data_IF_251352690974
#
_entry.id   IF_251352690974
#
_cell.length_a   1.000
_cell.length_b   1.000
_cell.length_c   1.000
_cell.angle_alpha   90.00
_cell.angle_beta   90.00
_cell.angle_gamma   90.00
#
_symmetry.space_group_name_H-M   'P 1'
#
loop_
_entity.id
_entity.type
_entity.pdbx_description
1 polymer ?
#
# COMPACT_ATOMS: atom_id res chain seq x y z
N UNK A 1 10.00 18.20 24.77
CA UNK A 1 9.43 17.91 23.85
C UNK A 1 8.69 18.94 23.74
N UNK A 2 8.91 19.64 22.30
CA UNK A 2 7.64 20.56 21.35
C UNK A 2 6.76 19.88 21.24
N UNK A 3 5.90 19.80 21.71
CA UNK A 3 4.67 19.41 21.65
C UNK A 3 3.74 19.86 20.23
N UNK A 4 3.58 18.59 19.68
CA UNK A 4 3.12 18.65 17.81
C UNK A 4 2.22 19.47 17.82
N UNK A 5 1.81 20.39 17.08
CA UNK A 5 0.46 20.69 16.76
C UNK A 5 -0.36 19.55 15.45
N UNK A 6 -1.34 19.39 16.22
CA UNK A 6 -2.90 18.61 15.51
C UNK A 6 -2.91 19.44 14.00
N UNK A 7 -3.78 18.52 13.22
CA UNK A 7 -3.52 17.09 12.80
C UNK A 7 -1.65 16.56 12.56
N UNK A 8 -1.39 15.69 12.94
CA UNK A 8 0.00 15.44 12.35
C UNK A 8 -0.35 13.62 12.43
N UNK A 9 0.52 12.90 11.43
CA UNK A 9 0.78 11.38 10.77
C UNK A 9 1.85 10.99 11.89
N UNK A 10 2.08 9.98 12.33
CA UNK A 10 2.99 9.64 13.41
C UNK A 10 3.69 8.61 13.04
N UNK A 11 4.64 8.21 12.30
CA UNK A 11 4.90 6.45 12.49
C UNK A 11 5.98 6.13 13.50
N UNK A 12 5.77 5.21 13.95
CA UNK A 12 6.61 5.02 15.14
C UNK A 12 7.93 3.47 14.40
N UNK A 13 9.28 3.58 14.46
CA UNK A 13 10.00 2.79 14.22
C UNK A 13 10.23 1.70 14.86
N UNK A 14 9.86 1.41 16.07
CA UNK A 14 9.99 -0.03 17.19
C UNK A 14 8.83 -0.48 16.56
N UNK A 15 7.74 -0.16 15.91
CA UNK A 15 6.63 -1.04 15.61
C UNK A 15 6.60 -1.42 14.08
N UNK A 16 7.68 -0.30 13.40
CA UNK A 16 7.66 -0.52 11.94
C UNK A 16 9.12 -1.93 12.03
N UNK A 17 9.90 -1.88 12.80
CA UNK A 17 10.78 -2.83 13.01
C UNK A 17 10.36 -3.82 12.97
N UNK A 18 9.47 -4.42 14.04
CA UNK A 18 8.73 -5.34 14.35
C UNK A 18 8.47 -6.14 13.13
N UNK A 19 7.56 -5.48 11.89
CA UNK A 19 6.89 -6.17 10.98
C UNK A 19 8.53 -6.17 9.75
N UNK A 20 9.40 -5.52 10.31
CA UNK A 20 10.15 -5.53 9.21
C UNK A 20 11.09 -6.79 9.35
N UNK A 21 11.23 -7.05 10.87
CA UNK A 21 11.96 -8.33 11.39
C UNK A 21 11.21 -9.70 11.09
N UNK A 22 9.89 -9.48 11.03
CA UNK A 22 8.76 -10.50 10.73
C UNK A 22 9.10 -10.81 9.12
N UNK A 23 8.99 -9.64 8.34
CA UNK A 23 9.55 -10.02 6.97
C UNK A 23 10.62 -10.32 6.27
N UNK A 24 11.51 -10.35 6.84
CA UNK A 24 13.04 -10.97 6.66
C UNK A 24 12.95 -12.13 7.13
N UNK A 25 12.20 -12.52 8.00
CA UNK A 25 12.28 -14.15 8.16
C UNK A 25 11.48 -14.73 7.50
N UNK A 26 10.53 -14.35 6.83
CA UNK A 26 9.79 -14.64 5.42
C UNK A 26 10.59 -14.49 4.36
N UNK A 27 11.54 -13.85 4.19
CA UNK A 27 12.37 -13.86 2.88
C UNK A 27 13.29 -14.90 2.96
N UNK A 28 13.74 -14.76 4.72
CA UNK A 28 14.80 -15.89 4.60
C UNK A 28 14.46 -17.31 5.11
N UNK A 29 13.26 -17.70 5.22
CA UNK A 29 12.34 -19.32 5.16
C UNK A 29 11.65 -19.31 3.77
N UNK A 30 11.63 -18.53 3.09
CA UNK A 30 10.70 -18.63 2.31
C UNK A 30 11.94 -18.91 0.73
N UNK A 31 12.93 -18.51 0.92
CA UNK A 31 13.86 -17.97 -0.13
C UNK A 31 13.78 -16.80 -1.65
N UNK A 32 12.24 -15.67 -0.90
CA UNK A 32 11.82 -15.21 -1.37
C UNK A 32 12.54 -13.37 -1.21
N UNK A 33 12.63 -12.64 -2.39
CA UNK A 33 12.65 -11.34 -1.95
C UNK A 33 11.70 -10.41 -1.68
N UNK A 34 10.89 -9.69 -0.97
CA UNK A 34 10.33 -8.81 -0.73
C UNK A 34 10.63 -7.15 -1.13
N UNK A 35 9.45 -6.51 -1.30
CA UNK A 35 9.39 -5.07 -2.32
C UNK A 35 8.34 -4.31 -1.47
N UNK A 36 9.03 -3.28 -1.18
CA UNK A 36 7.75 -1.71 -0.53
C UNK A 36 6.92 -1.65 -1.78
N UNK A 37 5.80 -1.43 -1.33
CA UNK A 37 4.91 -1.41 -2.34
C UNK A 37 4.59 0.32 -1.86
N UNK A 38 4.86 1.35 -2.90
CA UNK A 38 5.20 2.49 -2.85
C UNK A 38 3.41 3.58 -2.62
N UNK A 39 2.58 2.47 -3.29
CA UNK A 39 1.74 2.76 -3.45
C UNK A 39 0.86 2.92 -1.95
N UNK A 40 1.02 2.63 -1.26
CA UNK A 40 0.65 2.29 0.32
C UNK A 40 1.01 2.78 1.07
N UNK A 41 2.94 3.21 1.24
CA UNK A 41 3.46 4.05 1.99
C UNK A 41 4.85 4.86 1.24
N UNK A 42 4.66 5.89 1.02
CA UNK A 42 5.82 6.51 1.03
C UNK A 42 6.87 7.71 1.82
N UNK A 43 6.43 7.46 2.89
CA UNK A 43 7.04 8.16 3.67
C UNK A 43 8.70 7.80 3.85
N UNK A 44 9.40 8.29 2.79
CA UNK A 44 11.01 7.90 2.75
C UNK A 44 11.78 8.35 3.70
N UNK A 45 11.75 8.89 4.75
CA UNK A 45 12.17 9.09 6.15
C UNK A 45 12.20 7.62 6.76
N UNK A 46 11.77 6.77 6.26
CA UNK A 46 11.72 5.73 7.04
C UNK A 46 12.63 4.77 5.77
N UNK A 47 12.83 5.04 4.52
CA UNK A 47 13.41 4.15 4.10
C UNK A 47 14.66 3.71 4.45
N UNK A 48 15.61 4.31 4.64
CA UNK A 48 17.17 4.08 5.25
C UNK A 48 16.99 2.66 6.16
N UNK A 49 15.55 2.86 7.19
CA UNK A 49 15.38 1.73 8.14
C UNK A 49 14.74 0.26 7.00
N UNK A 50 13.89 0.65 6.27
CA UNK A 50 13.13 -0.32 5.43
C UNK A 50 14.02 -1.16 4.42
N UNK A 51 15.48 -0.58 4.16
CA UNK A 51 16.39 -0.95 2.90
C UNK A 51 17.43 -1.69 3.38
N UNK A 52 17.59 -1.79 4.87
CA UNK A 52 17.96 -2.74 5.73
C UNK A 52 17.09 -4.18 5.82
N UNK A 53 16.12 -4.72 5.68
CA UNK A 53 14.83 -5.89 5.63
C UNK A 53 14.58 -6.09 4.66
N UNK A 54 14.30 -4.91 3.29
CA UNK A 54 13.50 -5.25 2.17
C UNK A 54 15.04 -4.68 0.85
N UNK A 55 14.41 -5.67 -0.30
CA UNK A 55 15.23 -5.76 -1.15
C UNK A 55 15.03 -4.77 -2.06
N UNK A 56 13.99 -4.11 -2.30
CA UNK A 56 14.13 -2.78 -3.17
C UNK A 56 12.53 -2.24 -2.79
N UNK A 57 12.23 -1.59 -3.69
CA UNK A 57 10.44 -0.76 -3.80
C UNK A 57 10.08 -1.33 -5.43
N UNK A 58 8.22 -1.44 -5.21
CA UNK A 58 7.92 -1.74 -6.51
C UNK A 58 6.77 -0.25 -6.70
N UNK A 59 6.73 0.34 -7.88
CA UNK A 59 6.08 1.61 -8.11
C UNK A 59 5.08 1.01 -9.35
N UNK A 60 3.92 2.27 -9.21
CA UNK A 60 3.07 2.44 -9.91
C UNK A 60 2.95 3.17 -11.01
N UNK A 61 4.04 4.03 -11.10
CA UNK A 61 4.50 5.09 -11.99
C UNK A 61 5.59 6.21 -11.55
N UNK A 62 5.94 6.83 -12.54
CA UNK A 62 6.88 7.42 -12.70
C UNK A 62 7.36 8.18 -11.48
N UNK A 63 6.91 8.78 -10.93
CA UNK A 63 7.06 9.75 -9.35
C UNK A 63 7.89 8.69 -8.32
N UNK A 64 7.22 7.16 -8.38
CA UNK A 64 7.35 6.61 -7.29
C UNK A 64 8.61 5.77 -8.13
N UNK A 65 8.83 5.55 -9.25
CA UNK A 65 9.52 5.16 -9.46
C UNK A 65 11.05 5.97 -8.81
N UNK A 66 10.99 7.46 -9.51
CA UNK A 66 12.11 8.21 -9.32
C UNK A 66 12.13 8.37 -7.66
N UNK A 67 11.41 8.43 -6.64
CA UNK A 67 11.51 8.13 -5.25
C UNK A 67 12.38 7.02 -4.56
N UNK A 68 11.62 5.86 -5.19
CA UNK A 68 12.74 4.80 -4.88
C UNK A 68 13.94 4.52 -5.51
N UNK A 69 14.46 5.19 -6.61
CA UNK A 69 15.71 5.02 -7.23
C UNK A 69 16.56 6.66 -6.40
N UNK A 70 15.85 7.27 -5.87
CA UNK A 70 16.77 8.76 -5.22
C UNK A 70 16.75 8.50 -4.25
N UNK A 71 16.13 7.52 -3.02
CA UNK A 71 15.84 7.41 -1.59
C UNK A 71 16.19 6.01 -0.95
N UNK A 72 15.72 5.29 -2.15
CA UNK A 72 15.98 3.49 -1.44
C UNK A 72 17.35 2.93 -2.44
N UNK A 73 17.85 2.31 -1.37
CA UNK A 73 19.28 1.49 -1.98
C UNK A 73 18.82 0.34 -2.05
N UNK A 74 18.30 -0.21 -3.30
CA UNK A 74 17.67 -1.64 -3.85
C UNK A 74 16.91 -1.42 -4.76
N UNK A 75 16.29 -2.77 -5.63
CA UNK A 75 15.84 -3.11 -6.81
C UNK A 75 14.10 -1.61 -6.79
N UNK A 76 14.47 -1.69 -8.13
CA UNK A 76 13.03 -0.86 -8.31
C UNK A 76 12.19 -1.38 -9.40
N UNK A 77 11.66 -1.87 -9.26
CA UNK A 77 9.96 -2.48 -9.98
C UNK A 77 9.28 -1.50 -10.47
N UNK A 78 8.98 -1.83 -11.68
CA UNK A 78 7.54 -1.12 -11.86
C UNK A 78 6.55 -1.32 -12.85
N UNK A 79 5.22 -1.71 -12.28
CA UNK A 79 4.17 -1.90 -12.95
C UNK A 79 3.21 -0.52 -13.55
N UNK A 80 2.70 -0.48 -14.18
CA UNK A 80 1.77 0.45 -14.65
C UNK A 80 0.62 0.28 -15.66
N UNK A 81 -0.65 -0.02 -15.44
CA UNK A 81 -1.24 -0.27 -16.43
C UNK A 81 -1.75 0.02 -18.09
N UNK A 82 -0.83 1.15 -17.93
CA UNK A 82 -0.58 2.22 -19.57
C UNK A 82 0.48 3.10 -19.05
N UNK A 83 1.50 3.20 -19.64
CA UNK A 83 2.79 4.45 -20.03
C UNK A 83 2.23 5.26 -20.84
N UNK A 84 2.69 6.56 -20.64
CA UNK A 84 2.96 7.46 -21.79
C UNK A 84 4.47 7.51 -21.96
N UNK A 85 4.78 7.57 -23.20
CA UNK A 85 6.16 7.51 -24.42
C UNK A 85 7.44 8.28 -23.13
N UNK A 86 7.12 9.27 -23.02
CA UNK A 86 8.16 10.58 -22.15
C UNK A 86 8.09 9.68 -20.52
N UNK A 87 6.64 9.10 -19.99
CA UNK A 87 7.39 8.22 -18.66
C UNK A 87 7.80 7.08 -18.95
N UNK A 88 8.07 6.66 -19.72
CA UNK A 88 8.65 5.15 -20.27
C UNK A 88 10.21 5.80 -20.51
N UNK A 89 10.17 6.43 -21.34
CA UNK A 89 11.62 6.96 -21.88
C UNK A 89 12.28 7.38 -20.32
N UNK A 90 12.01 8.02 -19.34
CA UNK A 90 12.18 8.82 -18.11
C UNK A 90 12.69 7.22 -17.16
N UNK A 91 11.65 6.02 -17.33
CA UNK A 91 11.74 5.01 -16.72
C UNK A 91 13.10 4.25 -16.79
N UNK A 92 13.12 4.28 -18.07
CA UNK A 92 14.55 3.37 -18.61
C UNK A 92 15.51 3.71 -17.90
N UNK A 93 15.73 4.91 -17.52
CA UNK A 93 16.65 5.36 -16.25
C UNK A 93 17.02 4.97 -14.82
N UNK A 94 15.29 4.54 -14.19
CA UNK A 94 14.77 4.43 -12.82
C UNK A 94 14.49 3.19 -13.10
N UNK A 95 14.41 2.12 -13.08
CA UNK A 95 13.63 0.62 -13.21
C UNK A 95 14.59 -0.21 -13.59
N UNK A 96 14.78 -1.45 -12.43
CA UNK A 96 15.52 -2.60 -13.00
C UNK A 96 14.85 -3.37 -13.50
N UNK A 97 13.09 -3.74 -13.22
CA UNK A 97 12.09 -3.89 -13.50
C UNK A 97 11.14 -3.66 -14.32
N UNK A 98 10.77 -4.07 -15.51
CA UNK A 98 9.67 -3.66 -16.05
C UNK A 98 8.37 -4.82 -16.38
N UNK A 99 7.26 -4.71 -15.34
CA UNK A 99 5.73 -5.82 -15.83
C UNK A 99 5.32 -4.67 -16.94
N UNK A 100 4.96 -5.42 -17.75
CA UNK A 100 3.79 -4.52 -18.31
C UNK A 100 2.59 -5.50 -18.38
N UNK A 101 1.39 -4.78 -18.79
CA UNK A 101 -0.04 -5.20 -18.31
C UNK A 101 -0.48 -5.96 -19.97
N UNK A 102 -0.51 -5.78 -20.64
CA UNK A 102 -0.95 -6.41 -21.86
C UNK A 102 0.76 -6.92 -22.92
N UNK A 103 0.00 -7.50 -23.75
CA UNK A 103 0.84 -7.72 -25.16
C UNK A 103 1.01 -6.94 -26.10
N UNK A 104 0.30 -5.67 -26.28
CA UNK A 104 0.61 -4.69 -26.89
C UNK A 104 1.35 -3.62 -26.34
N UNK A 105 1.89 -3.71 -25.25
CA UNK A 105 2.27 -3.00 -24.04
C UNK A 105 3.94 -3.91 -25.08
N UNK A 106 3.97 -4.88 -24.56
CA UNK A 106 5.14 -5.73 -24.56
C UNK A 106 5.70 -5.10 -26.03
N UNK A 107 5.11 -5.64 -27.52
CA UNK A 107 5.35 -5.39 -28.75
C UNK A 107 5.99 -3.89 -28.80
N UNK A 108 5.46 -3.14 -27.98
CA UNK A 108 6.13 -1.43 -27.76
C UNK A 108 7.21 -1.23 -27.20
N UNK A 109 7.39 -1.58 -26.39
CA UNK A 109 8.32 -0.93 -25.37
C UNK A 109 9.41 -2.36 -24.76
N UNK A 110 9.12 -3.05 -24.64
CA UNK A 110 10.11 -4.34 -24.05
C UNK A 110 11.60 -4.68 -25.09
N UNK A 111 11.37 -4.51 -26.33
CA UNK A 111 12.85 -4.13 -27.14
C UNK A 111 13.60 -3.64 -26.49
N UNK A 112 13.27 -2.24 -26.01
CA UNK A 112 13.65 -1.08 -25.54
C UNK A 112 14.41 -0.86 -24.20
N UNK A 113 13.27 -2.00 -23.53
CA UNK A 113 13.54 -2.30 -21.89
C UNK A 113 15.28 -3.00 -21.96
N UNK A 114 15.07 -4.18 -23.05
CA UNK A 114 15.96 -5.34 -23.29
C UNK A 114 17.47 -4.38 -23.25
N UNK A 115 17.15 -3.56 -24.30
CA UNK A 115 18.16 -2.90 -24.86
C UNK A 115 18.96 -1.89 -23.84
N UNK A 116 18.27 -1.56 -22.86
CA UNK A 116 18.46 -0.80 -21.76
C UNK A 116 19.02 -1.66 -20.66
N UNK A 117 18.83 -3.26 -21.15
CA UNK A 117 19.92 -4.08 -19.91
C UNK A 117 18.61 -3.87 -18.72
N UNK A 118 17.34 -3.65 -18.71
CA UNK A 118 16.02 -4.49 -18.47
C UNK A 118 15.86 -5.89 -17.73
N UNK A 119 15.07 -6.35 -16.95
CA UNK A 119 14.48 -7.22 -16.86
C UNK A 119 12.86 -7.13 -17.22
N UNK A 120 12.27 -7.79 -18.14
CA UNK A 120 10.60 -7.60 -18.39
C UNK A 120 10.04 -8.49 -17.97
N UNK A 121 8.91 -8.20 -17.64
CA UNK A 121 8.00 -9.09 -17.55
C UNK A 121 6.23 -8.70 -17.63
N UNK A 122 5.28 -9.83 -17.84
CA UNK A 122 4.09 -9.49 -17.90
C UNK A 122 2.93 -9.73 -17.02
N UNK A 123 2.45 -8.92 -16.48
CA UNK A 123 1.11 -9.07 -15.49
C UNK A 123 0.12 -10.15 -16.22
N UNK A 124 -0.10 -11.15 -15.74
CA UNK A 124 -1.28 -11.96 -16.18
C UNK A 124 -2.35 -12.15 -15.15
N UNK A 125 -3.14 -12.15 -15.65
CA UNK A 125 -4.58 -12.22 -14.84
C UNK A 125 -5.09 -14.09 -14.67
N UNK A 126 -4.98 -14.54 -13.66
CA UNK A 126 -5.71 -15.41 -13.64
C UNK A 126 -7.23 -16.07 -13.62
N UNK A 127 -7.91 -15.08 -13.99
CA UNK A 127 -9.11 -14.87 -13.64
C UNK A 127 -9.85 -15.68 -12.24
N UNK A 128 -9.13 -15.72 -11.41
CA UNK A 128 -9.48 -16.16 -9.88
C UNK A 128 -9.50 -15.24 -9.18
N UNK A 129 -10.83 -14.86 -8.54
CA UNK A 129 -10.84 -14.16 -7.59
C UNK A 129 -11.15 -15.04 -6.33
N UNK A 130 -10.67 -14.60 -4.82
CA UNK A 130 -11.45 -14.59 -3.35
C UNK A 130 -11.74 -13.47 -2.42
N UNK A 131 -11.77 -12.15 -3.53
CA UNK A 131 -12.21 -11.30 -2.94
C UNK A 131 -13.90 -11.27 -2.47
N UNK A 132 -14.23 -11.56 -1.07
CA UNK A 132 -15.41 -11.10 -0.51
C UNK A 132 -16.15 -9.54 -0.28
N UNK A 133 -17.02 -9.13 -1.07
CA UNK A 133 -17.57 -8.44 -0.87
C UNK A 133 -17.12 -6.83 -1.37
N UNK A 134 -16.18 -6.33 -1.91
CA UNK A 134 -15.91 -5.33 -2.90
C UNK A 134 -14.89 -5.21 -3.87
N UNK A 135 -16.07 -5.36 -4.97
CA UNK A 135 -15.60 -5.88 -6.53
C UNK A 135 -14.55 -4.27 -7.12
N UNK A 136 -14.53 -2.92 -6.06
CA UNK A 136 -13.48 -2.09 -6.14
C UNK A 136 -12.11 -1.92 -5.93
N UNK A 137 -11.95 -3.20 -5.26
CA UNK A 137 -10.64 -3.85 -5.32
C UNK A 137 -10.16 -5.10 -5.71
N UNK A 138 -11.12 -5.95 -6.49
CA UNK A 138 -10.75 -6.81 -7.36
C UNK A 138 -9.83 -7.36 -8.43
N UNK A 139 -8.71 -7.31 -8.69
CA UNK A 139 -7.88 -7.02 -9.82
C UNK A 139 -8.38 -8.29 -10.83
N UNK A 140 -8.96 -8.86 -10.64
CA UNK A 140 -9.50 -10.37 -11.42
C UNK A 140 -10.72 -10.45 -11.93
N UNK A 141 -11.57 -9.32 -11.61
CA UNK A 141 -13.31 -9.48 -11.39
C UNK A 141 -13.30 -8.93 -13.24
N UNK A 142 -14.59 -9.71 -13.43
CA UNK A 142 -14.99 -9.66 -15.05
C UNK A 142 -14.70 -8.08 -15.50
N UNK A 143 -13.76 -7.93 -16.59
CA UNK A 143 -13.60 -6.51 -17.15
C UNK A 143 -12.42 -6.08 -16.69
N UNK A 144 -12.03 -6.34 -15.54
CA UNK A 144 -10.82 -5.82 -14.96
C UNK A 144 -9.42 -5.30 -15.84
N UNK A 145 -9.17 -4.18 -16.21
CA UNK A 145 -8.44 -3.91 -16.76
C UNK A 145 -6.63 -4.59 -16.66
N UNK A 146 -6.47 -5.08 -15.28
CA UNK A 146 -5.41 -5.43 -14.60
C UNK A 146 -4.89 -6.97 -15.13
N UNK A 147 -3.67 -6.75 -16.05
CA UNK A 147 -2.96 -8.02 -16.16
C UNK A 147 -3.83 -8.97 -17.59
N UNK A 148 -2.93 -9.87 -18.47
CA UNK A 148 -3.55 -10.26 -19.05
C UNK A 148 -4.09 -11.50 -19.49
N UNK A 149 -5.41 -11.98 -19.66
CA UNK A 149 -6.18 -12.89 -19.28
C UNK A 149 -5.38 -14.41 -20.27
N UNK A 150 -5.50 -15.89 -19.89
CA UNK A 150 -4.90 -16.72 -21.03
C UNK A 150 -5.30 -16.64 -22.52
N UNK A 151 -6.68 -16.30 -22.76
CA UNK A 151 -7.31 -15.75 -23.74
C UNK A 151 -6.64 -15.07 -24.59
N UNK A 152 -5.93 -14.21 -24.40
CA UNK A 152 -5.02 -12.43 -24.71
C UNK A 152 -3.76 -12.98 -24.54
N UNK A 153 -3.19 -13.94 -24.14
CA UNK A 153 -2.14 -14.42 -24.04
C UNK A 153 -1.25 -14.23 -25.41
N UNK A 154 -0.22 -13.73 -25.66
CA UNK A 154 0.51 -14.18 -27.31
C UNK A 154 1.75 -14.72 -26.79
N UNK A 155 1.97 -16.25 -27.53
CA UNK A 155 3.19 -16.63 -26.65
C UNK A 155 4.20 -16.47 -27.76
N UNK A 156 4.03 -16.10 -29.09
CA UNK A 156 5.37 -15.52 -29.71
C UNK A 156 5.73 -14.29 -29.27
N UNK A 157 5.48 -13.67 -27.73
CA UNK A 157 6.30 -12.66 -26.98
C UNK A 157 7.26 -13.59 -26.19
N UNK A 158 6.79 -14.54 -26.00
CA UNK A 158 7.62 -15.29 -24.77
C UNK A 158 9.20 -15.00 -24.98
N UNK A 159 9.67 -14.77 -25.95
CA UNK A 159 11.59 -14.30 -26.15
C UNK A 159 11.34 -13.10 -25.41
N UNK A 160 10.67 -12.40 -25.38
CA UNK A 160 10.83 -11.14 -24.63
C UNK A 160 11.00 -11.34 -23.24
N UNK A 161 9.88 -12.07 -22.15
CA UNK A 161 10.15 -12.05 -21.01
C UNK A 161 11.17 -12.79 -20.25
N UNK A 162 11.57 -12.12 -18.95
CA UNK A 162 12.51 -12.80 -18.43
C UNK A 162 11.38 -13.30 -17.01
N UNK A 163 10.30 -12.81 -16.62
CA UNK A 163 9.15 -13.59 -15.57
C UNK A 163 7.45 -12.33 -16.13
N UNK A 164 6.92 -13.56 -14.76
CA UNK A 164 5.37 -13.11 -14.97
C UNK A 164 5.54 -12.64 -13.57
N UNK A 165 4.57 -11.73 -13.92
CA UNK A 165 3.65 -11.23 -12.24
C UNK A 165 2.60 -11.68 -12.43
N UNK A 166 1.47 -11.76 -11.31
CA UNK A 166 0.39 -11.67 -10.90
C UNK A 166 0.35 -10.88 -9.86
N UNK A 167 -0.97 -10.80 -9.61
CA UNK A 167 -1.38 -9.81 -8.45
C UNK A 167 -2.91 -9.79 -7.96
N UNK A 168 -3.73 -10.51 -7.23
CA UNK A 168 -4.84 -11.07 -6.67
C UNK A 168 -5.53 -10.95 -5.38
N UNK A 169 -4.82 -10.31 -4.81
CA UNK A 169 -5.12 -10.49 -3.30
C UNK A 169 -5.13 -8.91 -2.42
N UNK A 170 -6.07 -8.66 -1.71
CA UNK A 170 -6.31 -6.96 -1.08
C UNK A 170 -6.63 -7.42 0.15
N UNK A 171 -5.67 -7.35 1.13
CA UNK A 171 -5.80 -7.53 2.54
C UNK A 171 -6.33 -8.89 2.84
N UNK A 172 -5.37 -9.78 2.06
CA UNK A 172 -6.16 -11.34 2.67
C UNK A 172 -4.76 -12.34 3.19
N UNK A 173 -5.35 -13.69 3.52
CA UNK A 173 -4.42 -14.42 3.95
C UNK A 173 -3.78 -15.26 2.94
N UNK A 174 -2.55 -16.12 3.88
CA UNK A 174 -2.03 -16.94 2.74
C UNK A 174 -3.31 -18.58 1.92
N UNK A 175 -3.98 -18.61 2.55
CA UNK A 175 -5.07 -19.70 1.91
C UNK A 175 -5.59 -18.95 0.99
N UNK A 176 -5.99 -17.39 0.21
CA UNK A 176 -6.61 -16.96 -0.70
C UNK A 176 -5.22 -16.84 -1.91
N UNK A 177 -3.98 -16.64 -1.37
CA UNK A 177 -3.26 -16.50 -2.28
C UNK A 177 -2.90 -18.15 -2.68
N UNK A 178 -2.99 -19.29 -1.91
CA UNK A 178 -2.81 -20.65 -2.21
C UNK A 178 -3.51 -20.72 -3.38
N UNK A 179 -5.18 -20.46 -3.46
CA UNK A 179 -5.82 -20.76 -4.08
C UNK A 179 -5.78 -19.82 -5.43
N UNK A 180 -4.98 -18.53 -5.04
CA UNK A 180 -5.37 -17.85 -6.75
C UNK A 180 -3.94 -18.38 -7.29
N UNK A 181 -2.77 -18.92 -7.00
CA UNK A 181 -1.45 -19.21 -7.49
C UNK A 181 -1.61 -20.25 -8.04
N UNK A 182 -2.79 -21.55 -7.39
CA UNK A 182 -3.06 -22.63 -7.93
C UNK A 182 -3.60 -22.51 -9.47
N UNK A 183 -4.59 -21.73 -9.45
CA UNK A 183 -5.31 -21.18 -10.67
C UNK A 183 -4.38 -20.76 -11.62
N UNK A 184 -3.38 -19.52 -11.24
CA UNK A 184 -2.45 -19.29 -11.69
C UNK A 184 -1.23 -20.03 -12.71
N UNK A 185 -1.19 -21.11 -11.67
CA UNK A 185 0.21 -22.53 -12.33
C UNK A 185 -1.08 -23.51 -13.17
N UNK A 186 -2.13 -23.55 -12.86
CA UNK A 186 -3.01 -24.21 -13.95
C UNK A 186 -3.21 -23.56 -15.19
N UNK A 187 -3.19 -22.60 -15.37
CA UNK A 187 -3.13 -21.28 -17.00
C UNK A 187 -1.57 -20.82 -17.34
N UNK A 188 -0.91 -20.76 -16.78
CA UNK A 188 0.18 -20.23 -16.62
C UNK A 188 1.71 -20.82 -16.71
N UNK A 189 1.46 -22.31 -15.82
CA UNK A 189 2.83 -22.81 -15.08
C UNK A 189 3.45 -23.67 -16.32
N UNK A 190 2.76 -23.68 -17.66
CA UNK A 190 3.80 -23.99 -18.65
C UNK A 190 4.60 -23.18 -19.16
N UNK A 191 4.86 -21.95 -18.77
CA UNK A 191 5.53 -21.48 -19.50
C UNK A 191 6.81 -20.43 -18.23
N UNK A 192 6.53 -20.86 -17.10
CA UNK A 192 7.04 -20.92 -16.24
C UNK A 192 8.81 -21.12 -16.37
N UNK A 193 8.85 -22.78 -16.76
CA UNK A 193 10.45 -22.95 -17.29
C UNK A 193 11.21 -21.94 -18.02
N UNK A 194 10.20 -21.28 -18.59
CA UNK A 194 11.26 -20.03 -19.81
C UNK A 194 11.40 -18.65 -18.88
N UNK A 195 10.89 -18.77 -17.42
CA UNK A 195 11.65 -17.31 -16.66
C UNK A 195 12.31 -17.80 -15.94
N UNK A 196 12.97 -16.46 -15.73
CA UNK A 196 13.73 -16.24 -14.45
C UNK A 196 13.28 -15.78 -13.38
N UNK A 197 12.10 -15.57 -13.19
CA UNK A 197 10.90 -14.76 -11.91
C UNK A 197 10.23 -14.93 -12.04
N UNK A 198 9.14 -15.15 -10.95
CA UNK A 198 7.78 -14.51 -10.75
C UNK A 198 7.74 -13.70 -9.47
N UNK A 199 6.67 -12.85 -9.77
CA UNK A 199 5.90 -11.93 -8.98
C UNK A 199 4.57 -12.30 -8.30
N UNK A 200 4.58 -12.70 -7.01
CA UNK A 200 3.22 -13.25 -7.20
C UNK A 200 2.57 -11.89 -6.40
N UNK A 201 3.12 -10.52 -6.39
CA UNK A 201 2.19 -8.97 -6.39
C UNK A 201 2.57 -8.87 -5.01
N UNK A 202 1.04 -7.82 -4.51
CA UNK A 202 0.89 -7.99 -3.29
C UNK A 202 -0.51 -7.89 -2.63
N UNK A 203 -1.59 -7.45 -1.37
CA UNK A 203 -2.35 -7.40 -0.65
C UNK A 203 -2.00 -8.69 0.06
N UNK A 204 -0.79 -9.63 0.47
CA UNK A 204 -0.50 -10.03 1.56
C UNK A 204 -0.35 -9.33 2.74
N UNK A 205 -1.43 -9.67 3.69
CA UNK A 205 -1.08 -9.25 5.03
C UNK A 205 -0.39 -10.16 6.04
N UNK A 206 0.97 -10.25 5.71
CA UNK A 206 1.84 -10.96 5.84
C UNK A 206 2.34 -10.64 7.96
N UNK A 207 2.18 -9.38 8.32
CA UNK A 207 2.42 -8.98 9.56
C UNK A 207 1.31 -9.14 10.37
N UNK A 208 -0.13 -9.35 9.95
CA UNK A 208 -1.26 -9.66 10.81
C UNK A 208 -1.03 -10.92 11.81
N UNK A 209 -1.64 -10.99 12.66
CA UNK A 209 -2.01 -11.98 13.87
C UNK A 209 -2.23 -13.01 13.11
N UNK A 210 -2.64 -12.55 12.66
CA UNK A 210 -3.76 -14.53 11.95
C UNK A 210 -3.47 -14.98 10.99
N UNK A 211 -2.17 -14.44 10.09
CA UNK A 211 -1.34 -14.85 8.73
C UNK A 211 -1.21 -16.31 9.44
N UNK A 212 -1.12 -16.93 8.19
CA UNK A 212 -0.62 -18.28 7.91
C UNK A 212 0.78 -17.93 7.60
N UNK A 213 1.81 -17.33 8.01
CA UNK A 213 3.31 -17.89 7.62
C UNK A 213 3.39 -18.71 6.84
N UNK A 214 3.54 -20.13 7.59
CA UNK A 214 3.84 -21.61 7.21
C UNK A 214 3.44 -21.61 5.94
N UNK A 215 2.13 -21.30 5.54
CA UNK A 215 1.43 -21.81 4.24
C UNK A 215 2.28 -21.03 2.79
N UNK A 216 2.59 -19.16 3.46
CA UNK A 216 3.16 -18.49 2.71
C UNK A 216 4.59 -19.09 1.98
N UNK A 217 5.33 -19.35 3.02
CA UNK A 217 6.84 -20.32 2.83
C UNK A 217 6.29 -21.54 1.60
N UNK A 218 5.45 -22.56 1.73
CA UNK A 218 5.08 -23.34 1.31
C UNK A 218 5.15 -23.08 -0.17
N UNK A 219 3.86 -22.18 -0.35
CA UNK A 219 3.82 -21.67 -1.92
C UNK A 219 4.94 -21.16 -2.22
N UNK A 220 5.44 -20.24 -1.94
CA UNK A 220 6.89 -19.76 -2.29
C UNK A 220 7.90 -20.22 -2.40
N UNK A 221 8.17 -21.57 -1.71
CA UNK A 221 9.05 -22.53 -1.88
C UNK A 221 8.28 -23.83 -3.34
N UNK A 222 7.44 -23.82 -3.60
CA UNK A 222 6.70 -24.37 -4.75
C UNK A 222 7.32 -23.86 -5.74
N UNK A 223 6.83 -22.97 -5.91
CA UNK A 223 7.42 -21.67 -7.19
C UNK A 223 8.71 -21.95 -7.25
N UNK A 224 10.00 -21.40 -6.61
CA UNK A 224 10.99 -21.77 -6.47
C UNK A 224 11.75 -22.72 -6.65
N UNK A 225 11.38 -24.21 -5.64
CA UNK A 225 11.71 -24.99 -6.12
C UNK A 225 11.79 -25.85 -7.56
N UNK A 226 10.09 -25.74 -7.86
CA UNK A 226 9.52 -26.53 -8.91
C UNK A 226 10.30 -26.05 -10.48
N UNK A 227 10.12 -24.59 -10.37
CA UNK A 227 10.94 -23.71 -11.60
C UNK A 227 11.86 -23.06 -11.46
N UNK A 228 13.00 -23.03 -10.48
CA UNK A 228 13.74 -22.79 -10.64
C UNK A 228 14.14 -21.51 -10.68
N UNK A 229 13.14 -20.68 -9.92
CA UNK A 229 12.68 -19.11 -10.54
C UNK A 229 12.96 -18.35 -9.02
N UNK A 230 13.54 -16.71 -9.51
CA UNK A 230 13.18 -16.01 -7.96
C UNK A 230 12.25 -15.63 -8.05
N UNK A 231 11.60 -15.71 -6.31
CA UNK A 231 10.05 -14.98 -6.33
C UNK A 231 10.19 -13.91 -5.57
N UNK A 232 9.49 -13.16 -6.03
CA UNK A 232 9.24 -11.46 -5.19
C UNK A 232 8.22 -11.54 -5.21
N UNK A 233 7.57 -11.05 -3.48
CA UNK A 233 6.39 -10.42 -2.85
C UNK A 233 6.54 -8.88 -3.04
N UNK A 234 5.01 -8.04 -2.94
CA UNK A 234 4.64 -6.93 -3.12
C UNK A 234 3.81 -6.41 -2.11
N UNK A 235 4.18 -7.07 -0.61
CA UNK A 235 3.81 -6.20 0.10
C UNK A 235 3.31 -4.61 0.36
N UNK A 236 2.67 -4.34 0.36
CA UNK A 236 2.42 -2.29 0.73
C UNK A 236 2.08 -2.07 2.44
N UNK A 237 0.91 -2.87 3.05
CA UNK A 237 0.09 -2.27 4.22
C UNK A 237 1.15 -3.38 5.25
N UNK A 238 1.20 -4.31 5.10
CA UNK A 238 2.13 -5.39 5.73
C UNK A 238 3.25 -4.61 6.69
N UNK A 239 4.05 -3.86 5.40
CA UNK A 239 5.15 -2.99 5.95
C UNK A 239 5.09 -2.55 7.27
N UNK A 240 3.87 -1.55 7.18
CA UNK A 240 3.72 -0.23 7.64
C UNK A 240 2.42 -0.76 9.06
N UNK A 241 1.47 -2.08 9.08
CA UNK A 241 0.45 -2.26 9.63
C UNK A 241 0.56 -2.24 11.26
N UNK A 242 -0.15 -0.90 11.81
CA UNK A 242 -0.34 -0.79 13.04
C UNK A 242 1.20 -0.04 13.69
N UNK A 243 1.81 0.31 12.52
CA UNK A 243 2.99 1.58 12.54
C UNK A 243 2.21 2.38 13.08
N UNK A 244 1.74 3.39 12.07
CA UNK A 244 1.09 4.68 12.18
C UNK A 244 0.14 5.12 12.30
N UNK A 245 0.14 6.31 13.17
CA UNK A 245 -1.45 7.01 13.80
C UNK A 245 -1.47 8.54 12.90
N UNK A 246 -2.78 8.66 13.30
CA UNK A 246 -3.19 10.21 12.93
C UNK A 246 -3.77 10.90 14.33
N UNK A 247 -3.02 11.70 14.45
CA UNK A 247 -3.78 12.51 16.30
C UNK A 247 -4.51 13.65 15.63
N UNK A 248 -5.22 13.54 16.50
CA UNK A 248 -6.31 15.20 16.12
C UNK A 248 -6.93 15.65 16.85
N UNK A 249 -7.44 16.53 17.09
CA UNK A 249 -8.01 17.35 18.24
C UNK A 249 -9.84 17.60 17.76
N UNK A 250 -10.36 17.46 19.21
CA UNK A 250 -11.60 18.22 18.98
C UNK A 250 -11.79 19.69 19.22
N UNK A 251 -12.03 20.20 17.95
CA UNK A 251 -12.26 21.49 17.50
C UNK A 251 -13.88 21.91 18.34
N UNK A 252 -14.64 21.54 18.21
CA UNK A 252 -16.32 21.52 18.38
C UNK A 252 -17.36 20.07 18.93
N UNK A 253 -18.27 20.39 19.40
CA UNK A 253 -19.21 19.22 19.73
C UNK A 253 -20.25 19.85 19.08
N UNK A 254 -21.58 19.14 18.57
CA UNK A 254 -22.73 19.88 18.32
C UNK A 254 -23.48 18.66 18.79
N UNK A 255 -24.79 19.16 18.49
CA UNK A 255 -25.50 17.80 19.21
C UNK A 255 -26.79 17.99 18.07
N UNK A 256 -27.38 16.97 17.37
CA UNK A 256 -28.06 16.65 16.36
C UNK A 256 -28.67 15.16 16.73
N UNK A 257 -29.65 14.64 17.72
CA UNK A 257 -30.45 13.89 17.60
C UNK A 257 -29.50 12.55 18.45
N UNK A 258 -27.83 13.12 17.90
CA UNK A 258 -26.50 12.55 18.98
C UNK A 258 -25.27 13.14 18.75
N UNK A 259 -24.18 13.54 19.85
CA UNK A 259 -23.55 14.16 20.21
C UNK A 259 -22.34 13.71 18.83
N UNK A 260 -21.72 15.01 18.39
CA UNK A 260 -21.30 14.85 16.56
C UNK A 260 -19.55 15.52 17.41
N UNK A 261 -18.65 15.11 17.51
CA UNK A 261 -17.13 15.60 17.79
C UNK A 261 -16.88 16.11 16.47
N UNK A 262 -16.31 17.18 15.90
CA UNK A 262 -16.07 17.87 14.72
C UNK A 262 -14.58 17.91 15.20
N UNK A 263 -13.77 17.13 14.28
CA UNK A 263 -11.85 17.24 14.32
C UNK A 263 -11.14 18.43 13.49
N UNK A 264 -10.29 18.63 13.71
CA UNK A 264 -9.57 19.37 13.14
C UNK A 264 -8.78 18.40 11.90
N UNK A 265 -9.24 17.16 11.84
CA UNK A 265 -8.69 16.19 10.41
C UNK A 265 -9.95 15.88 9.69
N UNK A 266 -9.67 15.59 8.84
CA UNK A 266 -11.02 15.05 8.08
C UNK A 266 -10.88 14.04 6.82
N UNK A 267 -11.95 12.55 6.92
CA UNK A 267 -11.64 11.84 6.43
C UNK A 267 -11.31 11.77 4.81
N UNK A 268 -12.10 12.56 4.13
CA UNK A 268 -11.96 13.03 2.81
C UNK A 268 -10.62 13.35 1.77
N UNK A 269 -10.15 14.29 3.49
CA UNK A 269 -8.98 14.82 2.95
C UNK A 269 -7.33 14.01 3.64
N UNK A 270 -7.23 13.24 4.55
CA UNK A 270 -6.97 13.00 5.35
C UNK A 270 -6.34 11.57 5.59
N UNK A 271 -7.80 10.74 5.01
CA UNK A 271 -7.94 9.36 5.13
C UNK A 271 -9.32 8.33 4.24
N UNK A 272 -9.13 8.77 2.99
CA UNK A 272 -9.85 9.04 2.17
C UNK A 272 -10.73 7.51 1.84
N UNK A 273 -9.78 6.65 2.15
CA UNK A 273 -10.25 5.14 2.14
C UNK A 273 -11.67 4.55 2.84
N UNK A 274 -11.15 5.81 3.89
CA UNK A 274 -13.00 5.87 5.19
C UNK A 274 -13.82 6.03 4.61
N UNK A 275 -13.95 6.67 3.57
CA UNK A 275 -15.23 6.91 2.50
C UNK A 275 -15.26 6.16 1.38
N UNK A 276 -13.99 5.62 0.02
CA UNK A 276 -14.14 5.21 -0.78
C UNK A 276 -14.15 3.46 -0.53
N UNK A 277 -13.66 2.99 0.41
CA UNK A 277 -13.78 1.71 1.18
C UNK A 277 -14.52 1.36 1.92
N UNK A 278 -15.68 1.84 2.73
CA UNK A 278 -16.21 2.21 3.98
C UNK A 278 -15.96 1.24 5.04
N UNK A 279 -14.87 1.79 6.06
CA UNK A 279 -14.50 1.04 7.03
C UNK A 279 -14.34 2.46 7.77
N UNK A 280 -14.04 1.58 9.61
CA UNK A 280 -14.29 2.37 10.50
C UNK A 280 -12.08 1.95 11.02
N UNK A 281 -11.74 2.96 11.29
CA UNK A 281 -10.55 3.19 11.37
C UNK A 281 -10.50 2.56 13.16
N UNK A 282 -9.81 2.27 13.49
CA UNK A 282 -9.27 1.92 14.92
C UNK A 282 -9.33 3.58 15.61
N UNK A 283 -9.94 3.46 16.68
CA UNK A 283 -9.45 4.95 17.54
C UNK A 283 -9.16 4.31 18.83
N UNK A 284 -8.10 4.78 19.83
CA UNK A 284 -7.18 4.40 20.57
C UNK A 284 -8.07 4.57 22.17
N UNK A 285 -8.28 3.60 22.80
CA UNK A 285 -8.97 3.85 23.77
C UNK A 285 -10.25 3.61 23.77
N UNK A 286 -11.21 3.78 22.48
CA UNK A 286 -12.56 3.93 22.29
C UNK A 286 -12.92 2.43 22.13
N UNK A 287 -14.51 2.53 22.20
CA UNK A 287 -15.14 1.58 22.05
C UNK A 287 -16.12 1.65 20.32
N UNK A 288 -16.83 0.54 20.41
CA UNK A 288 -17.94 0.29 19.48
C UNK A 288 -19.13 1.33 19.56
N UNK A 289 -19.92 2.04 18.76
CA UNK A 289 -21.08 2.63 19.64
C UNK A 289 -21.84 2.12 20.15
N UNK A 290 -22.02 2.75 21.69
CA UNK A 290 -22.42 2.60 22.65
C UNK A 290 -22.05 1.13 23.31
N UNK A 291 -20.97 0.77 23.44
CA UNK A 291 -20.41 -0.59 24.23
C UNK A 291 -19.87 0.56 25.52
N UNK A 292 -19.46 1.76 25.45
CA UNK A 292 -18.96 2.84 26.35
C UNK A 292 -19.98 3.70 26.88
N UNK A 293 -19.88 4.42 27.95
CA UNK A 293 -21.21 5.36 28.60
C UNK A 293 -21.20 6.70 27.61
N UNK A 294 -20.63 7.37 26.68
CA UNK A 294 -20.09 8.41 26.02
C UNK A 294 -20.01 7.89 24.49
N UNK A 295 -20.97 8.08 23.46
CA UNK A 295 -20.92 7.58 22.18
C UNK A 295 -20.67 9.01 21.61
N UNK A 296 -19.93 9.18 20.81
CA UNK A 296 -19.98 10.37 19.76
C UNK A 296 -19.98 9.69 18.06
N UNK A 297 -20.50 10.83 17.49
CA UNK A 297 -19.87 10.54 15.74
C UNK A 297 -18.49 11.38 15.72
N UNK A 298 -17.75 11.37 15.24
CA UNK A 298 -16.83 11.82 14.84
C UNK A 298 -16.53 12.01 13.46
N UNK A 299 -16.15 13.05 13.00
CA UNK A 299 -16.77 14.08 11.64
C UNK A 299 -15.14 14.95 11.29
N UNK A 300 -14.99 15.36 10.22
CA UNK A 300 -13.91 16.59 9.73
C UNK A 300 -15.05 17.58 9.79
N UNK A 301 -13.91 18.57 9.30
CA UNK A 301 -15.28 20.15 9.15
C UNK A 301 -15.46 20.41 7.85
N UNK A 302 -14.42 19.52 6.69
CA UNK A 302 -15.30 19.98 5.51
C UNK A 302 -16.69 20.24 5.45
N UNK A 303 -17.21 20.99 4.30
CA UNK A 303 -18.59 21.33 4.14
C UNK A 303 -19.11 20.11 3.18
N UNK A 304 -18.24 19.14 3.17
CA UNK A 304 -18.87 17.34 2.46
C UNK A 304 -20.03 17.06 3.56
N UNK A 305 -20.87 16.95 3.43
CA UNK A 305 -21.93 16.23 4.59
C UNK A 305 -21.69 14.85 4.82
N UNK A 306 -20.79 13.97 3.98
CA UNK A 306 -20.33 12.61 4.53
C UNK A 306 -19.00 12.70 4.88
N UNK A 307 -18.70 13.97 5.20
CA UNK A 307 -17.25 13.83 5.88
C UNK A 307 -16.91 13.08 7.52
N UNK A 308 -16.93 12.12 7.39
CA UNK A 308 -17.73 11.58 8.24
C UNK A 308 -16.88 10.13 8.79
N UNK A 309 -15.82 9.97 9.93
CA UNK A 309 -14.96 8.64 10.33
C UNK A 309 -15.76 7.83 11.10
N UNK A 310 -16.73 7.91 11.83
CA UNK A 310 -17.41 6.59 12.20
C UNK A 310 -17.76 7.47 13.77
N UNK A 311 -18.61 6.16 14.39
CA UNK A 311 -19.65 6.58 15.23
C UNK A 311 -18.35 6.11 16.51
N UNK A 312 -18.21 6.03 17.76
CA UNK A 312 -17.38 5.60 18.44
C UNK A 312 -17.57 5.81 20.07
N UNK A 313 -17.15 5.51 20.95
CA UNK A 313 -17.58 5.42 22.47
C UNK A 313 -16.68 5.31 23.53
N UNK A 314 -16.66 6.57 24.37
CA UNK A 314 -15.85 6.44 25.16
C UNK A 314 -15.84 6.28 26.73
N UNK A 315 -14.55 5.83 27.77
CA UNK A 315 -15.01 5.93 29.16
C UNK A 315 -15.43 7.23 29.51
N UNK A 316 -15.31 8.19 29.21
CA UNK A 316 -15.36 9.60 29.81
C UNK A 316 -15.64 10.54 28.25
N UNK A 317 -16.84 11.68 29.07
CA UNK A 317 -17.29 12.20 27.78
C UNK A 317 -15.82 13.25 27.20
N UNK A 318 -15.88 13.92 26.09
CA UNK A 318 -15.27 14.14 25.03
C UNK A 318 -15.60 15.96 25.23
N UNK A 319 -14.31 16.77 24.84
CA UNK A 319 -14.50 18.15 25.35
C UNK A 319 -13.90 18.83 24.42
N UNK A 320 -14.11 19.82 24.19
CA UNK A 320 -13.24 20.92 22.75
C UNK A 320 -11.66 20.87 23.48
N UNK A 321 -10.40 20.53 22.70
CA UNK A 321 -9.28 20.17 22.72
C UNK A 321 -9.11 18.91 23.23
N UNK A 322 -9.99 17.72 23.58
CA UNK A 322 -9.85 16.14 23.69
C UNK A 322 -9.21 16.03 22.62
N UNK A 323 -7.86 15.18 22.51
CA UNK A 323 -6.90 14.78 21.46
C UNK A 323 -7.69 13.03 21.26
N UNK A 324 -7.98 13.12 19.87
CA UNK A 324 -8.21 11.71 19.12
C UNK A 324 -6.86 11.13 18.48
N UNK A 325 -6.40 9.67 18.83
CA UNK A 325 -5.33 9.34 18.37
C UNK A 325 -6.53 7.83 17.41
N UNK A 326 -6.54 8.11 15.85
CA UNK A 326 -6.95 7.33 14.94
C UNK A 326 -5.37 6.06 15.00
N UNK A 327 -5.55 4.89 14.93
CA UNK A 327 -4.87 3.94 14.89
C UNK A 327 -4.44 3.23 13.34
N UNK A 328 -3.67 2.49 12.78
CA UNK A 328 -3.33 2.25 11.57
C UNK A 328 -3.52 3.02 10.57
N UNK A 329 -2.60 4.53 10.39
CA UNK A 329 -2.70 5.25 9.87
C UNK A 329 -1.78 6.03 8.99
N UNK A 330 -0.57 4.54 8.69
CA UNK A 330 0.49 4.91 8.24
C UNK A 330 0.04 4.79 6.31
N UNK A 331 -0.63 3.50 6.34
CA UNK A 331 -1.27 3.09 5.03
C UNK A 331 -2.39 3.57 4.14
N UNK A 332 -2.05 4.23 3.07
CA UNK A 332 -3.12 4.44 1.72
C UNK A 332 -3.43 6.08 2.53
N UNK A 333 -3.00 6.46 3.66
CA UNK A 333 -3.14 7.95 3.95
C UNK A 333 -2.58 9.05 3.96
N UNK A 334 -1.22 8.77 4.27
CA UNK A 334 0.07 10.03 3.58
C UNK A 334 0.00 9.87 1.90
N UNK A 335 -0.17 8.95 1.22
CA UNK A 335 0.43 9.07 -0.01
C UNK A 335 -1.34 9.28 -0.74
N UNK A 336 -2.40 9.72 0.00
CA UNK A 336 -3.89 9.62 -0.79
C UNK A 336 -4.28 11.29 0.10
N UNK A 337 -3.73 11.89 0.18
CA UNK A 337 -3.65 13.18 0.93
C UNK A 337 -4.32 14.19 0.04
N UNK A 338 -5.23 15.12 0.50
CA UNK A 338 -5.47 16.18 -0.54
C UNK A 338 -6.15 17.19 0.40
N UNK A 339 -6.23 18.40 -0.34
CA UNK A 339 -6.51 19.79 0.46
C UNK A 339 -7.73 19.95 0.12
N UNK A 340 -8.97 19.42 -0.15
CA UNK A 340 -10.17 20.10 -0.33
C UNK A 340 -10.47 20.58 0.39
N UNK A 341 -11.45 21.83 -0.07
CA UNK A 341 -12.32 23.14 0.79
C UNK A 341 -11.00 23.99 1.94
N UNK A 342 -9.40 23.63 1.33
CA UNK A 342 -8.30 24.35 1.54
C UNK A 342 -8.08 23.70 2.88
N UNK A 343 -8.01 22.46 3.48
CA UNK A 343 -7.60 21.73 4.27
C UNK A 343 -6.31 21.68 4.18
N UNK A 344 -5.85 22.08 5.48
CA UNK A 344 -4.07 21.69 5.70
C UNK A 344 -3.48 20.24 5.75
N UNK A 345 -2.36 20.00 5.00
CA UNK A 345 -2.03 18.32 4.86
C UNK A 345 -1.42 18.26 6.60
N UNK A 346 -1.37 17.47 7.24
CA UNK A 346 -1.27 17.15 8.30
C UNK A 346 0.40 17.18 8.57
N UNK A 347 0.57 17.16 9.67
CA UNK A 347 2.50 17.16 9.38
C UNK A 347 2.55 15.78 9.81
N UNK A 348 3.64 15.84 9.09
CA UNK A 348 4.56 14.03 9.18
C UNK A 348 5.44 14.16 10.27
N UNK A 349 5.20 13.31 11.64
CA UNK A 349 6.76 12.96 12.27
C UNK A 349 6.72 11.70 12.68
N UNK A 350 8.13 11.52 12.79
CA UNK A 350 8.73 9.75 13.28
C UNK A 350 9.08 9.99 14.77
N UNK A 351 8.59 9.23 15.27
CA UNK A 351 8.78 8.17 16.71
C UNK A 351 9.99 7.37 16.49
N UNK A 352 11.14 7.66 16.99
CA UNK A 352 12.29 6.75 17.03
C UNK A 352 12.66 5.80 18.00
N UNK A 353 13.12 4.89 17.84
CA UNK A 353 12.99 3.45 19.04
C UNK A 353 13.24 3.96 20.61
N UNK A 354 14.13 4.92 20.99
CA UNK A 354 14.35 5.62 22.17
C UNK A 354 12.98 6.60 22.72
N UNK A 355 12.36 6.63 21.74
CA UNK A 355 10.83 7.67 22.26
C UNK A 355 10.99 9.07 21.57
N UNK A 356 12.08 9.22 21.37
CA UNK A 356 12.34 10.76 20.78
C UNK A 356 11.59 11.15 19.70
N UNK A 357 10.73 12.07 19.49
CA UNK A 357 10.07 12.50 18.32
C UNK A 357 10.45 13.76 17.17
N UNK A 358 10.54 13.40 16.13
CA UNK A 358 11.49 14.51 14.87
C UNK A 358 10.23 14.70 13.81
N UNK A 359 10.03 16.17 13.75
CA UNK A 359 9.08 16.60 12.98
C UNK A 359 9.83 16.28 11.43
N UNK A 360 9.43 15.37 10.48
CA UNK A 360 9.44 15.28 9.77
C UNK A 360 9.12 16.35 8.36
N UNK A 361 8.35 16.50 8.54
CA UNK A 361 7.56 17.38 7.24
C UNK A 361 6.76 18.29 7.59
N UNK A 362 6.95 20.13 8.00
CA UNK A 362 5.99 20.68 7.73
C UNK A 362 5.12 20.78 6.73
N UNK A 363 3.55 21.28 6.59
CA UNK A 363 3.07 21.66 5.42
C UNK A 363 2.42 23.46 5.53
N UNK A 364 2.49 24.04 4.55
CA UNK A 364 1.87 25.28 4.90
C UNK A 364 1.14 25.73 3.74
N UNK A 365 0.46 27.24 3.92
CA UNK A 365 -0.49 27.69 2.84
C UNK A 365 0.00 27.42 1.58
N UNK A 366 1.20 27.91 1.16
CA UNK A 366 2.02 27.20 -0.26
C UNK A 366 1.82 25.76 -0.92
N UNK A 367 2.01 25.11 0.10
CA UNK A 367 1.15 23.52 -0.47
C UNK A 367 -0.21 23.10 -1.09
N UNK A 368 -0.85 24.18 -0.53
CA UNK A 368 -2.14 24.38 -0.94
C UNK A 368 -1.97 25.29 -2.26
N UNK A 369 -1.72 26.52 -2.81
CA UNK A 369 -1.46 27.56 -3.52
C UNK A 369 -1.33 26.95 -4.51
N UNK A 370 0.00 26.21 -4.46
CA UNK A 370 1.01 26.07 -5.71
C UNK A 370 0.62 24.73 -6.58
N UNK A 371 -0.69 24.48 -6.19
CA UNK A 371 -1.09 23.17 -6.76
C UNK A 371 -2.15 23.96 -8.05
N UNK A 372 -2.49 24.84 -7.48
CA UNK A 372 -3.85 25.86 -7.80
C UNK A 372 -3.80 26.38 -9.32
N UNK A 373 -2.31 26.76 -9.35
CA UNK A 373 -1.87 28.07 -10.09
C UNK A 373 -0.36 28.26 -10.48
#
# INVERSE_FOLDING_TARGET
MAQLNTPYFLVDEGLLKKNLELLRQVQQEAGCKILLAQKAFSMFACYPLISRYLAGTTASGLYEARLGREEFPGEVHVFSPAYREEEFQALLGLADHFVFNSPSQLRKYAQRAKEAGKQVGLRVNPECSTQEGHAIYDPCAPGSRLGTTLANFDESLLPLLDGLHFHTLCEQNSDDLETTAHAFEEKFGQYLPRMRWLNLGGGHHITRADYDIPRLVRVVKHFREKYGLEVYLEPGEAVVLNAGFLVSTVLEIVHNGMDIAILDTSAACHMPDVLEMPYRPPVKDSGKAGEKPYTYRLTGPTCLAGDVIGDYSFDHPLAEGSQIVLEDMALYTMVKTNTFNGMPLPTIALRHEDGTEDVVKEFGYEDFKSRLS
#
